data_IF_393071169503
#
_entry.id   IF_393071169503
#
_cell.length_a   1.000
_cell.length_b   1.000
_cell.length_c   1.000
_cell.angle_alpha   90.00
_cell.angle_beta   90.00
_cell.angle_gamma   90.00
#
_symmetry.space_group_name_H-M   'P 1'
#
loop_
_entity.id
_entity.type
_entity.pdbx_description
1 polymer ?
#
# COMPACT_ATOMS: atom_id res chain seq x y z
N UNK A 1 41.86 -16.96 7.77
CA UNK A 1 41.06 -17.69 7.61
C UNK A 1 39.50 -17.27 8.00
N UNK A 2 39.27 -17.47 6.82
CA UNK A 2 37.54 -17.24 6.62
C UNK A 2 36.60 -18.10 7.05
N UNK A 3 36.36 -17.82 8.02
CA UNK A 3 35.26 -18.88 8.72
C UNK A 3 33.75 -18.64 7.47
N UNK A 4 33.50 -19.77 7.24
CA UNK A 4 32.19 -19.91 6.24
C UNK A 4 30.92 -20.41 6.71
N UNK A 5 29.87 -19.63 7.57
CA UNK A 5 28.95 -19.54 8.10
C UNK A 5 28.09 -19.91 6.72
N UNK A 6 27.96 -21.26 6.27
CA UNK A 6 27.06 -22.14 5.97
C UNK A 6 25.82 -22.27 6.34
N UNK A 7 24.89 -21.02 6.18
CA UNK A 7 23.50 -21.38 6.85
C UNK A 7 22.46 -22.58 6.44
N UNK A 8 22.82 -23.81 7.17
CA UNK A 8 21.65 -24.88 7.44
C UNK A 8 20.50 -24.46 7.09
N UNK A 9 20.02 -24.27 5.73
CA UNK A 9 18.60 -24.54 5.34
C UNK A 9 18.07 -25.74 5.40
N UNK A 10 17.35 -25.86 6.53
CA UNK A 10 16.24 -26.84 7.23
C UNK A 10 15.36 -27.44 6.18
N UNK A 11 15.72 -28.69 5.66
CA UNK A 11 15.00 -29.73 4.43
C UNK A 11 14.50 -30.47 4.32
N UNK A 12 13.03 -29.82 5.61
CA UNK A 12 12.15 -30.94 5.86
C UNK A 12 10.76 -30.32 6.49
N UNK A 13 10.19 -29.17 5.03
CA UNK A 13 8.79 -28.72 4.66
C UNK A 13 8.38 -28.93 3.62
N UNK A 14 9.03 -29.12 2.64
CA UNK A 14 8.56 -29.01 1.19
C UNK A 14 6.90 -28.98 0.83
N UNK A 15 6.89 -30.18 1.15
CA UNK A 15 5.34 -30.53 0.15
C UNK A 15 4.15 -30.16 0.71
N UNK A 16 4.48 -30.27 2.30
CA UNK A 16 3.01 -29.67 3.54
C UNK A 16 2.76 -28.53 3.02
N UNK A 17 4.13 -27.18 3.04
CA UNK A 17 4.40 -26.09 2.65
C UNK A 17 3.39 -25.52 1.45
N UNK A 18 4.09 -26.27 0.28
CA UNK A 18 3.66 -25.76 -0.63
C UNK A 18 2.22 -26.18 -1.13
N UNK A 19 1.24 -27.20 -0.36
CA UNK A 19 0.06 -27.15 -0.55
C UNK A 19 -0.62 -26.61 0.59
N UNK A 20 0.08 -25.92 1.86
CA UNK A 20 -0.63 -24.81 2.06
C UNK A 20 -1.11 -23.29 1.48
N UNK A 21 -0.07 -23.26 0.74
CA UNK A 21 -0.02 -22.66 -0.36
C UNK A 21 -1.38 -22.47 -1.18
N UNK A 22 -2.11 -23.65 -1.94
CA UNK A 22 -2.81 -23.55 -2.81
C UNK A 22 -4.45 -23.98 -2.42
N UNK A 23 -4.33 -23.92 -1.01
CA UNK A 23 -5.82 -23.74 -0.01
C UNK A 23 -6.36 -22.45 0.93
N UNK A 24 -5.27 -21.72 1.01
CA UNK A 24 -5.79 -20.31 1.28
C UNK A 24 -5.74 -19.32 0.59
N UNK A 25 -6.32 -18.37 0.29
CA UNK A 25 -6.20 -17.40 -0.49
C UNK A 25 -5.58 -15.98 -0.24
N UNK A 26 -4.70 -16.21 0.98
CA UNK A 26 -3.34 -15.68 1.44
C UNK A 26 -2.47 -16.74 2.09
N UNK A 27 -1.35 -16.83 1.43
CA UNK A 27 -0.20 -17.05 1.79
C UNK A 27 0.99 -17.07 1.50
N UNK A 28 1.63 -15.83 1.99
CA UNK A 28 2.99 -15.06 1.34
C UNK A 28 3.84 -15.98 2.33
N UNK A 29 5.05 -16.48 1.67
CA UNK A 29 5.96 -16.84 2.76
C UNK A 29 6.15 -15.84 4.20
N UNK A 30 6.61 -16.66 5.57
CA UNK A 30 6.30 -15.89 6.80
C UNK A 30 7.60 -14.90 6.54
N UNK A 31 8.72 -15.09 6.18
CA UNK A 31 9.35 -14.05 6.22
C UNK A 31 9.19 -12.79 5.27
N UNK A 32 8.69 -12.86 4.08
CA UNK A 32 7.93 -11.55 3.61
C UNK A 32 6.97 -11.16 3.90
N UNK A 33 6.19 -11.59 4.80
CA UNK A 33 5.41 -11.33 5.80
C UNK A 33 6.11 -10.41 7.02
N UNK A 34 6.75 -10.40 7.21
CA UNK A 34 7.52 -10.28 8.21
C UNK A 34 8.01 -8.84 7.87
N UNK A 35 8.48 -9.39 7.19
CA UNK A 35 9.61 -7.66 6.51
C UNK A 35 8.79 -7.11 5.94
N UNK A 36 7.34 -7.20 5.24
CA UNK A 36 6.44 -6.18 5.25
C UNK A 36 5.86 -5.67 6.10
N UNK A 37 5.35 -6.41 7.26
CA UNK A 37 4.87 -5.54 8.19
C UNK A 37 5.52 -4.85 9.14
N UNK A 38 6.99 -4.55 8.48
CA UNK A 38 7.81 -3.20 9.62
C UNK A 38 7.60 -2.15 8.25
N UNK A 39 6.68 -2.27 7.23
CA UNK A 39 6.53 -0.79 6.86
C UNK A 39 5.34 0.04 7.19
N UNK A 40 5.28 1.19 7.22
CA UNK A 40 4.11 2.40 7.42
C UNK A 40 3.07 1.81 6.32
N UNK A 41 1.65 1.55 7.16
CA UNK A 41 0.86 1.64 6.02
C UNK A 41 0.09 2.68 4.88
N UNK A 42 0.65 3.44 5.60
CA UNK A 42 1.11 5.17 4.92
C UNK A 42 1.38 5.29 3.69
N UNK A 43 0.80 5.77 2.42
CA UNK A 43 1.02 6.10 1.35
C UNK A 43 1.24 7.55 1.27
N UNK A 44 1.90 8.19 0.22
CA UNK A 44 2.26 9.43 -0.40
C UNK A 44 2.39 9.39 -1.65
N UNK A 45 0.82 10.34 -2.50
CA UNK A 45 1.27 10.80 -4.02
C UNK A 45 1.45 11.98 -4.08
N UNK A 46 2.51 12.43 -5.11
CA UNK A 46 1.95 13.89 -5.09
C UNK A 46 1.65 14.21 -6.73
N UNK A 47 0.72 14.87 -6.91
CA UNK A 47 0.17 15.28 -8.63
C UNK A 47 1.56 15.46 -9.33
N UNK A 48 1.59 15.66 -10.78
CA UNK A 48 2.52 15.68 -11.82
C UNK A 48 2.75 17.19 -11.93
N UNK A 49 1.65 18.14 -11.17
CA UNK A 49 2.16 20.04 -11.17
C UNK A 49 2.37 20.11 -9.74
N UNK A 50 2.53 18.96 -8.76
CA UNK A 50 3.27 19.54 -7.39
C UNK A 50 2.07 20.43 -6.84
N UNK A 51 0.07 20.27 -7.26
CA UNK A 51 -0.34 21.08 -6.64
C UNK A 51 -1.27 20.20 -5.16
N UNK A 52 -1.29 18.74 -5.71
CA UNK A 52 -1.50 18.17 -4.36
C UNK A 52 -1.00 17.20 -3.99
N UNK A 53 -1.20 16.82 -2.63
CA UNK A 53 -0.48 15.46 -2.12
C UNK A 53 -1.59 14.79 -2.01
N UNK A 54 -1.82 13.44 -1.64
CA UNK A 54 -2.38 12.60 -1.27
C UNK A 54 -1.56 12.07 -0.31
N UNK A 55 -1.95 11.88 0.91
CA UNK A 55 -1.57 11.02 2.04
C UNK A 55 -2.94 9.93 2.30
N UNK A 56 -2.63 8.90 1.95
CA UNK A 56 -3.45 7.89 2.20
C UNK A 56 -2.87 6.78 3.58
N UNK A 57 -3.39 6.90 5.04
CA UNK A 57 -3.48 6.69 6.16
C UNK A 57 -4.65 5.38 6.19
N UNK A 58 -4.71 4.98 7.72
CA UNK A 58 -5.42 3.70 7.57
C UNK A 58 -6.67 3.76 6.85
N UNK A 59 -7.52 3.67 7.29
CA UNK A 59 -9.21 4.21 7.06
C UNK A 59 -9.28 5.44 6.36
N UNK A 60 -8.38 6.32 5.75
CA UNK A 60 -8.80 8.08 5.27
C UNK A 60 -7.65 8.31 4.21
N UNK A 61 -8.11 8.92 3.69
CA UNK A 61 -7.17 9.68 2.39
C UNK A 61 -7.52 11.32 2.80
N UNK A 62 -6.32 11.78 3.07
CA UNK A 62 -6.34 13.32 3.17
C UNK A 62 -5.80 13.66 1.66
N UNK A 63 -6.28 14.81 1.58
CA UNK A 63 -5.72 15.67 0.55
C UNK A 63 -5.32 17.14 0.38
N UNK A 64 -4.20 17.55 0.26
CA UNK A 64 -3.56 18.59 0.89
C UNK A 64 -3.06 19.34 -0.31
N UNK A 65 -2.76 20.72 -0.26
CA UNK A 65 -2.41 21.86 -1.24
C UNK A 65 -0.65 22.36 -1.00
N UNK A 66 -0.27 22.08 -1.87
CA UNK A 66 0.95 22.65 -1.93
C UNK A 66 0.91 24.25 -1.43
N UNK A 67 -0.22 24.91 -1.60
CA UNK A 67 0.19 26.74 -1.58
C UNK A 67 0.57 26.82 -0.30
N UNK A 68 0.19 26.42 1.16
CA UNK A 68 0.63 26.40 2.16
C UNK A 68 1.54 24.88 2.86
N UNK A 69 2.36 24.52 1.65
CA UNK A 69 3.49 23.49 1.96
C UNK A 69 2.93 22.43 2.82
N UNK A 70 1.73 22.00 1.82
CA UNK A 70 0.85 21.03 2.39
C UNK A 70 0.46 20.83 3.92
N UNK A 71 0.62 22.29 4.47
CA UNK A 71 -0.18 22.18 5.59
C UNK A 71 -1.55 21.97 5.63
N UNK A 72 -2.16 22.65 5.43
CA UNK A 72 -4.15 22.41 5.04
C UNK A 72 -4.49 21.36 4.49
N UNK A 73 -5.29 20.49 5.25
CA UNK A 73 -6.14 19.26 4.15
C UNK A 73 -7.22 20.39 3.61
N UNK A 74 -7.16 20.19 2.21
CA UNK A 74 -8.26 20.48 1.32
C UNK A 74 -9.74 19.50 1.38
N UNK A 75 -9.56 18.02 1.06
CA UNK A 75 -10.07 17.45 1.04
C UNK A 75 -10.20 16.35 1.84
N UNK A 76 -10.85 15.49 2.28
CA UNK A 76 -10.81 14.00 3.06
C UNK A 76 -11.57 13.03 2.43
N UNK A 77 -11.37 12.08 2.55
CA UNK A 77 -11.93 11.01 2.06
C UNK A 77 -12.07 9.20 2.35
N UNK A 78 -13.32 8.97 2.86
CA UNK A 78 -12.95 7.28 3.37
C UNK A 78 -12.49 6.16 2.72
N UNK A 79 -11.46 6.11 2.99
CA UNK A 79 -11.40 4.41 2.34
C UNK A 79 -11.57 3.20 3.01
N UNK A 80 -12.09 2.40 2.06
CA UNK A 80 -12.50 0.62 2.77
C UNK A 80 -11.12 -0.37 3.59
N UNK A 81 -11.57 -0.78 4.62
CA UNK A 81 -10.42 -1.44 5.65
C UNK A 81 -9.70 -2.45 4.40
N UNK A 82 -8.44 -2.49 4.81
CA UNK A 82 -7.76 -2.98 3.95
C UNK A 82 -7.29 -4.25 4.71
N UNK A 83 -6.87 -5.71 4.48
CA UNK A 83 -6.37 -6.65 5.29
C UNK A 83 -4.29 -6.45 5.35
N UNK A 84 -4.09 -5.53 4.31
CA UNK A 84 -2.51 -5.65 4.23
C UNK A 84 -2.78 -4.14 3.34
N UNK A 85 -2.80 -3.46 4.03
CA UNK A 85 -3.31 -1.82 3.79
C UNK A 85 -1.68 -0.84 3.63
N UNK A 86 -0.48 -1.90 3.80
CA UNK A 86 1.15 -1.49 3.63
C UNK A 86 1.15 -1.95 1.93
N UNK A 87 0.55 -2.74 1.43
CA UNK A 87 0.17 -3.44 0.20
C UNK A 87 0.02 -2.19 -0.83
N UNK A 88 -0.71 -1.40 -0.47
CA UNK A 88 -1.82 -0.66 -1.55
C UNK A 88 -1.04 0.34 -2.27
N UNK A 89 -1.05 1.09 -3.28
CA UNK A 89 -0.57 1.90 -4.36
C UNK A 89 -1.62 2.90 -4.14
N UNK A 90 -1.06 4.12 -4.08
CA UNK A 90 -1.73 5.48 -4.54
C UNK A 90 -0.62 6.23 -6.01
N UNK A 91 -1.82 6.45 -6.75
CA UNK A 91 -1.16 6.94 -7.48
C UNK A 91 -2.51 8.37 -8.36
N UNK A 92 -2.01 9.56 -8.56
CA UNK A 92 -2.38 10.73 -9.47
C UNK A 92 -2.68 10.53 -10.62
N UNK A 93 -3.48 11.06 -11.36
CA UNK A 93 -3.75 11.02 -12.77
C UNK A 93 -2.69 12.61 -12.93
N UNK A 94 -2.21 12.57 -14.87
CA UNK A 94 -1.56 13.57 -15.03
C UNK A 94 -1.71 14.69 -14.67
N UNK A 95 -3.00 14.85 -14.98
CA UNK A 95 -3.99 16.05 -14.94
C UNK A 95 -4.35 16.67 -13.49
N UNK A 96 -4.03 15.71 -12.71
CA UNK A 96 -4.72 15.53 -11.27
C UNK A 96 -6.04 15.86 -11.05
N UNK A 97 -6.75 15.02 -11.56
CA UNK A 97 -8.08 15.36 -11.31
C UNK A 97 -8.96 13.86 -10.72
N UNK A 98 -7.96 12.94 -10.76
CA UNK A 98 -8.11 11.35 -10.28
C UNK A 98 -6.80 11.43 -9.51
N UNK A 99 -7.51 10.59 -8.51
CA UNK A 99 -6.65 9.81 -7.70
C UNK A 99 -7.27 8.19 -7.99
N UNK A 100 -5.97 7.16 -7.22
CA UNK A 100 -6.24 6.39 -7.92
C UNK A 100 -5.86 5.29 -6.37
N UNK A 101 -6.84 4.19 -6.07
CA UNK A 101 -6.44 3.27 -5.08
C UNK A 101 -6.17 2.46 -5.31
N UNK A 102 -5.36 1.23 -5.03
CA UNK A 102 -5.10 -0.37 -5.62
C UNK A 102 -5.16 -0.76 -4.05
N UNK A 103 -6.28 -1.43 -3.49
CA UNK A 103 -5.95 -2.30 -2.28
C UNK A 103 -5.41 -3.95 -2.30
N UNK A 104 -4.99 -4.61 -1.61
CA UNK A 104 -4.05 -5.02 -1.39
C UNK A 104 -4.81 -6.88 -2.30
N UNK A 105 -6.32 -6.75 -1.72
CA UNK A 105 -7.25 -7.73 -2.47
C UNK A 105 -7.51 -7.45 -4.08
N UNK A 106 -6.73 -6.74 -4.52
CA UNK A 106 -7.25 -6.29 -6.07
C UNK A 106 -8.24 -5.40 -6.39
N UNK A 107 -8.77 -4.74 -5.70
CA UNK A 107 -9.88 -3.86 -5.58
C UNK A 107 -9.53 -2.42 -5.86
N UNK A 108 -10.05 -1.63 -7.06
CA UNK A 108 -9.49 -0.71 -7.07
C UNK A 108 -10.68 0.50 -6.71
N UNK A 109 -10.39 1.71 -6.44
CA UNK A 109 -11.07 2.98 -6.17
C UNK A 109 -10.40 4.30 -6.46
N UNK A 110 -11.49 4.71 -7.03
CA UNK A 110 -11.31 5.82 -7.66
C UNK A 110 -11.69 7.44 -6.61
N UNK A 111 -10.75 8.17 -6.46
CA UNK A 111 -11.27 9.32 -5.73
C UNK A 111 -11.09 10.74 -7.19
N UNK A 112 -11.84 11.71 -6.66
CA UNK A 112 -11.60 13.04 -7.26
C UNK A 112 -10.50 14.10 -6.56
N UNK A 113 -9.94 15.06 -6.66
CA UNK A 113 -9.27 16.12 -6.05
C UNK A 113 -10.08 16.72 -5.13
N UNK A 114 -11.41 15.96 -4.85
CA UNK A 114 -12.04 16.89 -3.35
C UNK A 114 -12.26 15.52 -2.72
N UNK A 115 -11.45 14.38 -2.90
CA UNK A 115 -11.12 13.34 -1.58
C UNK A 115 -12.55 12.33 -2.30
N UNK A 116 -13.61 12.79 -2.75
CA UNK A 116 -14.87 11.81 -2.99
C UNK A 116 -14.69 10.38 -3.99
N UNK A 117 -15.12 9.49 -3.13
CA UNK A 117 -14.66 8.12 -3.71
C UNK A 117 -15.87 8.27 -5.27
N UNK A 118 -15.18 8.18 -6.36
CA UNK A 118 -15.99 8.31 -7.40
C UNK A 118 -16.91 6.92 -7.88
N UNK A 119 -15.71 5.48 -7.66
CA UNK A 119 -15.94 4.21 -8.28
C UNK A 119 -15.19 3.62 -7.48
#
# INVERSE_FOLDING_TARGET
KWKNDAALLSTTGTIKNALRYLNNRYSLPESISQQISLTLPWKFAIDENNRLLAVLQENYLEIRKSKDEFSSVIAKGTVPKDAFPQWRKLSWSPDGSLLVLASSNGSISFYNSLGNNIF
#
